data_IF_371752166255
#
_entry.id   IF_371752166255
#
_cell.length_a   1.000
_cell.length_b   1.000
_cell.length_c   1.000
_cell.angle_alpha   90.00
_cell.angle_beta   90.00
_cell.angle_gamma   90.00
#
_symmetry.space_group_name_H-M   'P 1'
#
loop_
_entity.id
_entity.type
_entity.pdbx_description
1 polymer ?
#
# COMPACT_ATOMS: atom_id res chain seq x y z
N UNK A 1 9.70 -9.49 -10.85
CA UNK A 1 8.88 -10.47 -10.61
C UNK A 1 9.84 -11.96 -9.98
N UNK A 2 10.67 -12.44 -11.31
CA UNK A 2 11.34 -13.40 -10.33
C UNK A 2 12.56 -12.99 -9.44
N UNK A 3 13.17 -11.40 -9.08
CA UNK A 3 13.43 -11.66 -8.02
C UNK A 3 12.73 -11.33 -6.49
N UNK A 4 11.66 -10.92 -6.57
CA UNK A 4 10.93 -11.42 -5.00
C UNK A 4 10.47 -12.00 -4.96
N UNK A 5 10.75 -13.20 -6.03
CA UNK A 5 9.84 -14.69 -5.75
C UNK A 5 11.38 -15.33 -4.80
N UNK A 6 12.48 -14.62 -5.65
CA UNK A 6 13.52 -15.32 -4.82
C UNK A 6 13.74 -15.19 -3.05
N UNK A 7 13.43 -13.71 -2.85
CA UNK A 7 13.41 -12.95 -2.09
C UNK A 7 12.56 -13.97 -0.59
N UNK A 8 11.37 -13.80 -1.29
CA UNK A 8 10.38 -14.74 -0.58
C UNK A 8 10.95 -16.23 -0.28
N UNK A 9 11.60 -16.93 -0.97
CA UNK A 9 11.68 -18.27 -0.87
C UNK A 9 12.59 -18.03 0.20
N UNK A 10 14.22 -17.23 0.38
CA UNK A 10 14.61 -17.66 1.52
C UNK A 10 14.36 -16.83 2.86
N UNK A 11 13.19 -15.82 2.98
CA UNK A 11 12.83 -15.70 4.17
C UNK A 11 11.62 -16.65 4.85
N UNK A 12 11.18 -17.94 3.96
CA UNK A 12 9.81 -18.58 4.35
C UNK A 12 8.86 -17.93 5.15
N UNK A 13 8.59 -17.24 4.65
CA UNK A 13 7.57 -16.61 5.65
C UNK A 13 6.16 -16.42 5.41
N UNK A 14 5.36 -16.46 5.66
CA UNK A 14 3.42 -16.55 5.38
C UNK A 14 3.07 -15.54 5.47
N UNK A 15 2.43 -15.25 4.71
CA UNK A 15 1.43 -13.72 4.38
C UNK A 15 1.76 -12.67 3.16
N UNK A 16 1.58 -11.83 3.33
CA UNK A 16 1.83 -10.61 2.22
C UNK A 16 3.28 -10.04 2.80
N UNK A 17 4.06 -9.60 1.85
CA UNK A 17 5.35 -9.02 2.08
C UNK A 17 5.24 -8.04 0.56
N UNK A 18 5.77 -6.70 0.92
CA UNK A 18 5.82 -6.03 0.17
C UNK A 18 7.61 -6.19 0.33
N UNK A 19 8.09 -6.11 -1.50
CA UNK A 19 9.68 -5.82 -1.47
C UNK A 19 9.74 -4.60 -2.15
N UNK A 20 10.08 -3.82 -1.50
CA UNK A 20 10.72 -2.37 -2.45
C UNK A 20 12.20 -2.47 -2.84
N UNK A 21 12.13 -2.10 -4.43
CA UNK A 21 13.17 -1.88 -5.73
C UNK A 21 13.63 -0.52 -5.55
N UNK A 22 15.05 -0.35 -6.35
CA UNK A 22 15.12 0.96 -7.14
C UNK A 22 15.45 0.44 -8.31
N UNK A 23 15.58 0.94 -9.21
CA UNK A 23 15.73 1.06 -11.27
C UNK A 23 16.83 1.82 -10.81
N UNK A 24 18.10 0.88 -11.38
CA UNK A 24 19.30 2.32 -11.47
C UNK A 24 19.09 2.84 -12.96
N UNK A 25 20.15 3.81 -13.08
CA UNK A 25 20.37 4.42 -14.37
C UNK A 25 20.87 3.74 -15.19
N UNK A 26 21.86 2.61 -15.04
CA UNK A 26 21.66 1.12 -15.89
C UNK A 26 20.86 0.53 -15.75
N UNK A 27 19.60 0.32 -15.76
CA UNK A 27 18.59 -0.35 -15.74
C UNK A 27 18.85 -1.53 -15.07
N UNK A 28 19.78 -1.97 -13.87
CA UNK A 28 19.60 -2.67 -12.96
C UNK A 28 18.33 -2.43 -11.85
N UNK A 29 17.97 -3.36 -11.20
CA UNK A 29 16.85 -3.33 -9.89
C UNK A 29 17.63 -4.24 -9.08
N UNK A 30 17.26 -3.42 -8.03
CA UNK A 30 18.04 -3.77 -6.27
C UNK A 30 16.87 -3.70 -5.27
N UNK A 31 17.15 -4.63 -4.58
CA UNK A 31 16.29 -4.97 -3.47
C UNK A 31 16.60 -3.71 -2.59
N UNK A 32 15.78 -2.48 -2.11
CA UNK A 32 15.52 -1.40 -1.00
C UNK A 32 15.32 -2.30 0.26
N UNK A 33 14.12 -2.67 0.35
CA UNK A 33 13.62 -2.97 1.88
C UNK A 33 12.56 -4.07 1.62
N UNK A 34 12.43 -4.89 2.76
CA UNK A 34 11.46 -5.58 2.83
C UNK A 34 10.21 -5.58 4.10
N UNK A 35 9.12 -5.43 3.99
CA UNK A 35 8.20 -5.29 4.65
C UNK A 35 7.41 -6.50 5.11
N UNK A 36 7.93 -7.55 6.18
CA UNK A 36 6.83 -8.68 5.93
C UNK A 36 5.20 -8.39 6.62
N UNK A 37 4.84 -7.53 5.92
CA UNK A 37 3.29 -7.01 6.05
C UNK A 37 2.42 -6.15 4.91
N UNK A 38 1.02 -6.19 5.16
CA UNK A 38 0.64 -4.78 4.21
C UNK A 38 1.19 -4.21 4.33
N UNK A 39 1.03 -3.44 3.05
CA UNK A 39 1.78 -1.99 2.94
C UNK A 39 1.27 -1.08 1.86
N UNK A 40 1.52 0.26 2.02
CA UNK A 40 1.25 1.59 1.84
C UNK A 40 0.92 1.26 0.38
N UNK A 41 1.91 1.00 -0.56
CA UNK A 41 1.78 0.88 -2.09
C UNK A 41 0.84 -0.07 -2.53
N UNK A 42 0.25 -1.32 -1.83
CA UNK A 42 -1.04 -2.20 -2.08
C UNK A 42 -2.20 -1.40 -1.51
N UNK A 43 -2.70 -0.50 -0.75
CA UNK A 43 -3.80 0.35 -0.27
C UNK A 43 -4.75 0.19 -1.36
N UNK A 44 -4.38 0.71 -2.42
CA UNK A 44 -4.78 0.71 -3.73
C UNK A 44 -6.26 -0.78 -4.18
N UNK A 45 -5.52 -1.98 -3.17
CA UNK A 45 -5.92 -3.11 -4.08
C UNK A 45 -7.50 -3.71 -3.43
N UNK A 46 -7.98 -2.23 -2.43
CA UNK A 46 -9.06 -2.44 -1.61
C UNK A 46 -10.51 -2.02 -2.32
N UNK A 47 -10.28 -1.61 -3.11
CA UNK A 47 -11.01 -1.22 -4.01
C UNK A 47 -10.72 -1.51 -5.96
N UNK A 48 -9.59 -1.74 -6.30
CA UNK A 48 -9.11 -1.33 -7.37
C UNK A 48 -8.54 -3.57 -7.87
N UNK A 49 -8.40 -3.83 -6.89
CA UNK A 49 -8.46 -5.40 -7.18
C UNK A 49 -10.16 -6.60 -6.73
N UNK A 50 -9.99 -7.45 -7.31
CA UNK A 50 -11.00 -9.05 -6.94
C UNK A 50 -10.55 -9.24 -4.91
N UNK A 51 -9.21 -9.07 -5.41
CA UNK A 51 -8.38 -9.46 -3.41
C UNK A 51 -7.86 -8.66 -2.84
N UNK A 52 -7.65 -7.60 -1.88
CA UNK A 52 -7.44 -6.62 -1.11
C UNK A 52 -5.94 -7.37 -1.07
N UNK A 53 -5.15 -6.79 -0.38
CA UNK A 53 -3.70 -7.47 0.22
C UNK A 53 -4.06 -7.80 1.62
N UNK A 54 -5.10 -6.85 2.15
CA UNK A 54 -6.03 -7.42 3.31
C UNK A 54 -6.05 -8.71 3.23
N UNK A 55 -7.03 -9.31 2.53
CA UNK A 55 -7.49 -9.88 2.32
C UNK A 55 -6.65 -11.43 2.30
N UNK A 56 -5.59 -10.89 1.00
CA UNK A 56 -4.76 -12.18 0.70
C UNK A 56 -3.81 -12.30 1.93
N UNK A 57 -3.92 -11.43 2.92
CA UNK A 57 -2.81 -11.80 4.19
C UNK A 57 -3.27 -12.46 4.87
N UNK A 58 -4.93 -12.45 5.23
CA UNK A 58 -5.53 -13.62 5.82
C UNK A 58 -5.89 -15.16 5.38
N UNK A 59 -6.13 -15.12 3.93
CA UNK A 59 -6.31 -16.25 3.53
C UNK A 59 -4.75 -16.66 3.69
N UNK A 60 -3.93 -16.14 3.42
CA UNK A 60 -2.47 -17.03 3.27
C UNK A 60 -2.35 -17.72 4.85
N UNK A 61 -2.10 -16.45 5.85
CA UNK A 61 -1.92 -16.78 7.42
C UNK A 61 -3.25 -18.21 8.13
N UNK A 62 -4.14 -18.32 7.25
CA UNK A 62 -5.14 -18.98 7.65
C UNK A 62 -5.23 -20.64 6.93
N UNK A 63 -4.16 -20.45 6.04
CA UNK A 63 -4.17 -21.21 5.11
C UNK A 63 -5.26 -21.74 3.52
N UNK A 64 -6.33 -20.63 3.73
CA UNK A 64 -7.23 -20.71 2.68
C UNK A 64 -6.56 -20.64 1.25
N UNK A 65 -7.21 -21.03 0.48
CA UNK A 65 -6.57 -20.76 -1.04
C UNK A 65 -6.62 -19.09 -1.41
N UNK A 66 -5.61 -18.61 -2.47
CA UNK A 66 -5.48 -16.91 -2.31
C UNK A 66 -6.78 -17.00 -3.39
N UNK A 67 -6.94 -15.58 -3.54
CA UNK A 67 -7.71 -15.02 -3.90
C UNK A 67 -7.10 -14.61 -5.82
N UNK A 68 -7.90 -14.23 -6.38
CA UNK A 68 -7.66 -14.02 -7.52
C UNK A 68 -7.04 -12.18 -7.61
N UNK A 69 -5.93 -11.63 -7.80
CA UNK A 69 -5.83 -10.71 -8.06
C UNK A 69 -5.58 -9.75 -9.31
N UNK A 70 -6.11 -9.82 -10.28
CA UNK A 70 -6.57 -8.94 -10.83
C UNK A 70 -7.22 -7.67 -10.99
N UNK A 71 -7.05 -6.49 -11.81
CA UNK A 71 -7.61 -5.38 -11.00
C UNK A 71 -9.30 -5.65 -11.91
N UNK A 72 -9.89 -4.53 -11.20
CA UNK A 72 -11.13 -4.10 -11.72
C UNK A 72 -11.59 -3.06 -11.78
N UNK A 73 -10.40 -2.41 -12.47
CA UNK A 73 -10.80 -0.92 -12.98
C UNK A 73 -9.72 -1.13 -13.92
N UNK A 74 -9.53 -0.08 -15.31
CA UNK A 74 -8.53 -0.11 -15.88
C UNK A 74 -7.37 0.41 -15.54
N UNK A 75 -7.60 1.47 -14.48
CA UNK A 75 -6.18 2.09 -13.78
C UNK A 75 -6.84 2.63 -12.05
N UNK A 76 -5.66 3.05 -10.92
CA UNK A 76 -6.37 3.29 -10.02
C UNK A 76 -4.81 4.16 -9.31
N UNK A 77 -5.17 5.01 -8.69
CA UNK A 77 -4.19 6.22 -8.19
C UNK A 77 -4.60 6.10 -6.17
N UNK A 78 -3.16 6.04 -5.79
CA UNK A 78 -3.34 6.22 -4.33
C UNK A 78 -2.54 7.54 -3.84
N UNK A 79 -3.26 8.24 -2.87
CA UNK A 79 -2.48 9.13 -2.32
C UNK A 79 -2.80 9.28 -1.02
N UNK A 80 -1.51 9.60 -0.35
CA UNK A 80 -1.90 9.74 1.19
C UNK A 80 -1.55 11.41 1.36
N UNK A 81 -2.68 11.49 2.31
CA UNK A 81 -2.83 12.73 2.76
C UNK A 81 -2.64 12.46 4.40
N UNK A 82 -1.12 13.95 4.38
CA UNK A 82 -0.49 13.73 5.71
C UNK A 82 -0.79 14.71 6.12
N UNK A 83 -0.58 15.00 7.60
CA UNK A 83 -0.86 15.93 8.63
C UNK A 83 0.20 16.97 8.40
N UNK A 84 -0.53 18.38 8.11
CA UNK A 84 0.47 19.65 7.82
C UNK A 84 0.48 20.18 9.17
N UNK A 85 0.11 19.66 10.62
CA UNK A 85 0.74 20.48 11.99
C UNK A 85 0.30 19.46 12.87
N UNK A 86 0.62 20.03 14.15
CA UNK A 86 0.33 19.05 15.18
C UNK A 86 -0.90 19.12 15.87
N UNK A 87 -1.37 18.26 16.36
CA UNK A 87 -3.04 18.42 16.56
C UNK A 87 -3.78 16.97 16.23
N UNK A 88 -4.66 17.33 17.02
CA UNK A 88 -6.17 16.67 16.33
C UNK A 88 -6.67 16.56 15.07
N UNK A 89 -6.62 15.53 14.27
CA UNK A 89 -6.98 15.12 12.96
C UNK A 89 -7.91 15.58 12.42
N UNK A 90 -7.80 16.57 11.66
CA UNK A 90 -8.86 17.58 10.75
C UNK A 90 -9.00 17.17 9.59
N UNK A 91 -9.64 16.41 8.82
CA UNK A 91 -9.51 16.11 7.66
C UNK A 91 -10.84 17.02 7.03
N UNK A 92 -9.78 18.32 6.62
CA UNK A 92 -10.67 19.01 5.35
C UNK A 92 -11.00 18.57 3.94
N UNK A 93 -11.98 19.17 3.55
CA UNK A 93 -12.59 18.67 2.31
C UNK A 93 -12.98 17.24 1.76
N UNK A 94 -13.16 16.33 3.37
CA UNK A 94 -13.72 15.33 2.72
C UNK A 94 -14.65 15.24 2.11
N UNK A 95 -16.07 15.83 2.41
CA UNK A 95 -17.62 15.76 1.40
C UNK A 95 -17.28 16.32 0.20
N UNK A 96 -15.74 17.19 -0.10
CA UNK A 96 -16.20 17.35 -1.71
C UNK A 96 -15.19 16.03 -2.36
N UNK A 97 -14.30 15.74 -1.46
CA UNK A 97 -13.52 14.20 -1.83
C UNK A 97 -14.66 13.32 -2.20
N UNK A 98 -15.37 13.22 -1.45
CA UNK A 98 -16.92 11.74 -1.65
C UNK A 98 -17.61 12.29 -2.57
N UNK A 99 -17.82 13.63 -3.11
CA UNK A 99 -18.81 13.78 -4.22
C UNK A 99 -17.69 13.26 -5.68
N UNK A 100 -16.79 13.41 -5.85
CA UNK A 100 -15.91 12.42 -6.57
C UNK A 100 -16.32 11.54 -7.16
N UNK A 101 -16.96 10.99 -8.14
CA UNK A 101 -16.63 9.58 -8.59
C UNK A 101 -15.77 8.48 -8.27
N UNK A 102 -16.45 7.17 -7.81
CA UNK A 102 -15.15 6.45 -7.82
C UNK A 102 -13.33 6.25 -6.69
N UNK A 103 -14.16 7.95 -6.01
CA UNK A 103 -13.47 7.92 -4.70
C UNK A 103 -13.88 7.46 -3.70
N UNK A 104 -12.44 6.82 -3.16
CA UNK A 104 -12.79 6.33 -1.60
C UNK A 104 -11.63 6.54 -1.02
N UNK A 105 -11.72 7.00 0.20
CA UNK A 105 -11.37 7.93 1.46
C UNK A 105 -10.94 6.69 2.81
N UNK A 106 -9.80 6.70 2.82
CA UNK A 106 -9.71 5.77 4.48
C UNK A 106 -8.93 6.47 5.60
N UNK A 107 -9.62 6.48 6.69
CA UNK A 107 -9.46 7.37 7.57
C UNK A 107 -9.10 6.71 8.96
N UNK A 108 -7.53 6.84 8.74
CA UNK A 108 -6.66 5.87 10.05
C UNK A 108 -7.02 6.23 11.61
N UNK A 109 -8.19 7.61 11.97
CA UNK A 109 -8.29 7.62 13.01
C UNK A 109 -7.48 7.83 14.24
N UNK A 110 -6.14 8.38 13.55
CA UNK A 110 -5.37 8.59 14.59
C UNK A 110 -5.86 9.94 15.35
N UNK A 111 -5.64 9.85 16.70
CA UNK A 111 -6.12 10.71 17.51
C UNK A 111 -5.36 11.93 17.48
N UNK A 112 -3.76 11.81 17.09
CA UNK A 112 -3.12 13.26 17.32
C UNK A 112 -2.07 12.98 16.27
N UNK A 113 -1.51 13.82 15.37
CA UNK A 113 -0.65 13.56 14.09
C UNK A 113 0.63 14.32 15.15
N UNK A 114 1.05 13.67 15.32
CA UNK A 114 2.22 13.19 15.70
C UNK A 114 2.97 14.02 14.04
N UNK A 115 3.63 14.64 14.74
CA UNK A 115 4.56 14.96 13.51
C UNK A 115 5.18 13.38 13.58
N UNK A 116 4.21 12.84 12.59
CA UNK A 116 5.04 12.05 12.23
C UNK A 116 6.19 12.55 11.80
N UNK A 117 7.36 12.05 11.35
CA UNK A 117 8.43 12.51 11.18
C UNK A 117 7.58 12.36 9.13
N UNK A 118 8.20 13.74 8.58
CA UNK A 118 7.51 13.61 7.35
C UNK A 118 8.42 13.05 6.49
N UNK A 119 8.60 11.83 6.14
CA UNK A 119 9.09 11.05 5.39
C UNK A 119 8.36 11.42 3.90
N UNK A 120 8.94 12.38 2.91
CA UNK A 120 8.23 13.14 1.90
C UNK A 120 8.52 11.59 1.11
N UNK A 121 7.88 10.90 1.14
CA UNK A 121 8.18 9.86 -0.41
C UNK A 121 8.11 10.12 -1.47
N UNK A 122 8.90 11.34 -2.05
CA UNK A 122 8.73 11.73 -3.88
C UNK A 122 8.49 10.21 -4.68
N UNK A 123 7.33 10.08 -5.11
CA UNK A 123 7.05 9.22 -6.21
C UNK A 123 7.33 9.84 -7.21
N UNK A 124 8.26 9.86 -8.08
CA UNK A 124 8.42 10.21 -9.39
C UNK A 124 7.54 8.98 -10.34
N UNK A 125 6.69 9.14 -11.18
CA UNK A 125 6.32 8.69 -11.70
C UNK A 125 7.00 8.48 -13.64
#
# INVERSE_FOLDING_TARGET
>A
EALAERVLEHLRGVGVFCVEMFLTQDENVLVNEIAPRVHNSGHHTIEACKTSQFEQHIRAITAMSLGPVDLVVPAAVMINVLGDRIGHANVQGLEAALRVPQVAVHIYGKMEXXXXHIQSEKWAM
#
